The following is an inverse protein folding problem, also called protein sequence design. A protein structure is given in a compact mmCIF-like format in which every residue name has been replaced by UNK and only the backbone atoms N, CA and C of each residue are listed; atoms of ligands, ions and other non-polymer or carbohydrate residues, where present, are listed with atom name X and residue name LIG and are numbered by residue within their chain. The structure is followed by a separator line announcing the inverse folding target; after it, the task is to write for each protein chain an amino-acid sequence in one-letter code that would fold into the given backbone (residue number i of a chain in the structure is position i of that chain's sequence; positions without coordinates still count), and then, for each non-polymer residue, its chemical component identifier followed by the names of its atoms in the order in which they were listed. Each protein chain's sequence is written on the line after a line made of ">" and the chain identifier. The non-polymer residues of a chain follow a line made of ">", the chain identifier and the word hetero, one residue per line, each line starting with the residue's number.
data_IF_336921193205
#
_entry.id   IF_336921193205
#
_cell.length_a   1.000
_cell.length_b   1.000
_cell.length_c   1.000
_cell.angle_alpha   90.00
_cell.angle_beta   90.00
_cell.angle_gamma   90.00
#
_symmetry.space_group_name_H-M   'P 1'
#
loop_
_entity.id
_entity.type
_entity.pdbx_description
1 polymer ?
#
# COMPACT_ATOMS: atom_id res chain seq x y z
N UNK A 1 -24.22 -23.25 17.18
CA UNK A 1 -23.88 -21.90 16.74
C UNK A 1 -23.18 -21.40 16.95
N UNK A 2 -22.10 -21.87 16.81
CA UNK A 2 -20.14 -21.42 17.20
C UNK A 2 -19.36 -21.43 16.12
N UNK A 3 -19.83 -22.17 15.03
CA UNK A 3 -18.73 -22.54 13.77
C UNK A 3 -19.43 -21.15 12.98
N UNK A 4 -20.47 -20.47 12.79
CA UNK A 4 -20.81 -19.27 12.13
C UNK A 4 -20.35 -18.16 12.91
N UNK A 5 -20.18 -18.34 13.79
CA UNK A 5 -19.53 -16.93 14.56
C UNK A 5 -17.59 -17.09 14.17
N UNK A 6 -17.25 -17.91 14.15
CA UNK A 6 -15.76 -17.84 13.96
C UNK A 6 -15.56 -17.61 12.00
N UNK A 7 -16.42 -18.42 11.54
CA UNK A 7 -16.24 -18.02 10.27
C UNK A 7 -16.24 -16.28 9.98
N UNK A 8 -17.37 -15.57 10.42
CA UNK A 8 -17.40 -14.01 10.51
C UNK A 8 -16.28 -13.45 11.05
N UNK A 9 -15.78 -14.07 11.97
CA UNK A 9 -14.51 -13.03 12.50
C UNK A 9 -13.48 -13.33 11.65
N UNK A 10 -13.10 -14.48 11.10
CA UNK A 10 -12.11 -14.61 9.83
C UNK A 10 -11.96 -14.18 8.24
N UNK A 11 -13.93 -13.63 7.98
CA UNK A 11 -14.13 -12.49 6.79
C UNK A 11 -13.59 -10.61 7.15
N UNK A 12 -14.28 -11.24 8.59
CA UNK A 12 -13.72 -9.72 8.72
C UNK A 12 -12.53 -8.59 9.00
N UNK A 13 -11.56 -9.89 9.82
CA UNK A 13 -9.96 -9.91 9.65
C UNK A 13 -9.23 -10.13 8.49
N UNK A 14 -9.30 -10.59 7.56
CA UNK A 14 -9.27 -10.79 6.29
C UNK A 14 -9.78 -9.74 5.49
N UNK A 15 -10.93 -9.49 5.55
CA UNK A 15 -11.89 -7.42 5.13
C UNK A 15 -10.69 -6.83 5.33
N UNK A 16 -9.94 -6.64 7.01
CA UNK A 16 -9.49 -5.49 7.12
C UNK A 16 -8.24 -5.71 6.53
N UNK A 17 -7.19 -6.84 6.88
CA UNK A 17 -6.50 -6.70 5.63
C UNK A 17 -6.44 -6.37 4.69
N UNK A 18 -7.07 -6.83 3.77
CA UNK A 18 -7.39 -6.19 2.19
C UNK A 18 -7.62 -4.51 1.90
N UNK A 19 -8.19 -4.06 3.30
CA UNK A 19 -8.20 -2.67 3.29
C UNK A 19 -7.63 -1.83 3.84
N UNK A 20 -6.99 -2.73 4.51
CA UNK A 20 -5.25 -2.02 5.24
C UNK A 20 -4.12 -1.97 4.16
N UNK A 21 -4.27 -2.75 3.21
CA UNK A 21 -3.35 -3.17 2.05
C UNK A 21 -3.25 -1.72 0.75
N UNK A 22 -4.76 -2.15 0.79
CA UNK A 22 -5.33 -0.91 -0.43
C UNK A 22 -5.06 0.61 -0.30
N UNK A 23 -4.89 0.81 1.35
CA UNK A 23 -5.07 1.93 1.58
C UNK A 23 -3.20 2.73 1.53
N UNK A 24 -2.38 1.77 1.40
CA UNK A 24 -1.08 2.27 1.77
C UNK A 24 -0.88 2.24 0.31
N UNK A 25 -1.22 2.25 -0.82
CA UNK A 25 -0.78 2.20 -2.06
C UNK A 25 -1.25 3.58 -2.77
N UNK A 26 -2.63 4.05 -2.22
CA UNK A 26 -3.37 5.32 -2.32
C UNK A 26 -2.58 6.46 -2.22
N UNK A 27 -2.43 6.47 -0.78
CA UNK A 27 -1.65 7.68 -0.65
C UNK A 27 -0.72 7.99 -1.19
N UNK A 28 0.20 7.44 -1.50
CA UNK A 28 1.69 8.02 -2.39
C UNK A 28 1.37 8.63 -3.54
N UNK A 29 0.51 8.22 -4.10
CA UNK A 29 0.37 8.56 -5.78
C UNK A 29 0.09 9.71 -6.07
N UNK A 30 -1.11 10.02 -4.43
CA UNK A 30 -1.76 11.09 -4.67
C UNK A 30 -1.48 12.37 -4.07
N UNK A 31 -0.06 12.60 -3.70
CA UNK A 31 1.01 13.63 -3.33
C UNK A 31 1.73 13.70 -3.93
N UNK A 32 2.06 13.07 -5.11
CA UNK A 32 2.76 13.27 -6.17
C UNK A 32 2.22 14.28 -7.39
N UNK A 33 0.71 13.62 -7.49
CA UNK A 33 0.22 14.18 -8.76
C UNK A 33 -0.50 15.54 -7.82
N UNK A 34 -0.62 15.41 -6.94
CA UNK A 34 -1.09 17.29 -6.76
C UNK A 34 0.04 18.04 -6.97
N UNK A 35 1.16 17.49 -6.62
CA UNK A 35 2.41 18.45 -6.33
C UNK A 35 2.49 19.18 -8.31
N UNK A 36 2.82 18.09 -9.08
CA UNK A 36 2.71 18.00 -10.68
C UNK A 36 1.54 19.05 -11.10
N UNK A 37 0.11 19.37 -10.12
CA UNK A 37 -0.75 19.93 -10.63
C UNK A 37 -0.15 21.38 -10.07
N UNK A 38 0.04 21.78 -8.78
CA UNK A 38 0.64 22.24 -7.82
C UNK A 38 1.48 23.39 -9.25
N UNK A 39 2.60 22.51 -9.39
CA UNK A 39 3.31 23.28 -10.47
C UNK A 39 3.04 24.16 -12.01
N UNK A 40 2.63 23.11 -12.51
CA UNK A 40 1.80 23.55 -13.76
C UNK A 40 0.79 25.04 -13.68
N UNK A 41 0.22 24.98 -12.32
CA UNK A 41 -0.48 26.39 -12.17
C UNK A 41 0.49 27.48 -11.63
N UNK A 42 1.91 27.17 -11.21
CA UNK A 42 2.39 28.22 -10.64
C UNK A 42 3.30 28.73 -12.13
N UNK A 43 3.65 27.43 -12.95
CA UNK A 43 4.56 28.08 -14.49
C UNK A 43 3.77 29.03 -15.07
N UNK A 44 2.43 28.66 -15.75
CA UNK A 44 1.41 29.15 -16.01
C UNK A 44 1.00 30.36 -15.77
N UNK A 45 1.57 31.03 -14.15
CA UNK A 45 1.21 32.28 -13.39
C UNK A 45 2.29 32.84 -13.51
N UNK A 46 3.78 32.30 -13.56
CA UNK A 46 4.48 33.41 -13.58
C UNK A 46 5.23 33.40 -15.19
N UNK A 47 4.89 32.59 -16.36
CA UNK A 47 4.95 32.60 -17.36
C UNK A 47 4.61 33.37 -18.09
N UNK A 48 4.22 34.93 -18.05
CA UNK A 48 3.76 35.24 -18.96
C UNK A 48 4.25 35.63 -20.31
N UNK A 49 5.64 35.66 -20.54
CA UNK A 49 6.19 36.06 -21.77
C UNK A 49 6.56 34.45 -22.65
N UNK A 50 5.99 33.81 -23.24
CA UNK A 50 6.18 32.38 -24.09
C UNK A 50 7.18 32.33 -25.05
N UNK A 51 8.11 32.54 -24.68
CA UNK A 51 9.33 31.96 -25.99
C UNK A 51 9.34 30.22 -25.93
N UNK A 52 9.72 29.95 -27.06
CA UNK A 52 10.09 28.45 -27.05
C UNK A 52 11.38 28.80 -27.53
N UNK A 53 11.95 27.56 -27.05
CA UNK A 53 13.03 26.69 -26.99
C UNK A 53 14.01 27.10 -25.80
N UNK A 54 13.34 27.76 -24.30
CA UNK A 54 14.16 28.52 -23.60
C UNK A 54 13.99 27.37 -22.18
N UNK A 55 14.76 27.69 -21.34
CA UNK A 55 14.48 27.03 -20.32
C UNK A 55 14.18 27.46 -19.16
N UNK A 56 13.16 27.55 -18.39
CA UNK A 56 12.49 28.37 -17.16
C UNK A 56 12.91 27.81 -16.56
N UNK A 57 13.37 28.26 -14.85
CA UNK A 57 13.76 27.68 -13.83
C UNK A 57 12.59 28.22 -13.11
N UNK A 58 11.78 27.11 -12.30
CA UNK A 58 10.54 27.32 -11.14
C UNK A 58 10.80 27.47 -9.70
N UNK A 59 11.45 28.71 -8.90
CA UNK A 59 11.16 28.36 -7.54
C UNK A 59 10.03 27.55 -7.03
N UNK A 60 10.33 26.87 -6.29
CA UNK A 60 9.75 26.02 -5.37
C UNK A 60 9.03 26.59 -3.75
N UNK A 61 8.30 26.61 -3.44
CA UNK A 61 8.41 27.02 -1.59
C UNK A 61 9.32 26.20 -1.15
N UNK A 62 9.58 26.97 -0.16
CA UNK A 62 10.54 26.19 0.97
C UNK A 62 10.44 24.85 1.53
N UNK A 63 9.29 24.28 1.74
CA UNK A 63 8.95 23.12 1.75
C UNK A 63 9.93 22.22 0.83
N UNK A 64 9.87 22.93 -0.23
CA UNK A 64 10.64 21.54 -1.63
C UNK A 64 11.76 22.11 -1.57
N UNK A 65 12.57 22.32 -0.82
CA UNK A 65 14.06 22.90 -1.16
C UNK A 65 14.54 21.57 -1.22
N UNK A 66 15.39 21.10 -2.16
CA UNK A 66 16.56 20.20 -3.09
C UNK A 66 15.94 19.88 -4.46
N UNK A 67 14.51 19.89 -4.71
CA UNK A 67 14.13 19.38 -5.65
C UNK A 67 14.20 20.72 -6.59
N UNK A 68 14.39 20.24 -8.34
CA UNK A 68 14.47 21.22 -9.38
C UNK A 68 13.60 20.76 -10.26
N UNK A 69 12.44 21.89 -10.72
CA UNK A 69 11.70 21.78 -11.78
C UNK A 69 11.87 22.66 -12.75
N UNK A 70 12.21 22.44 -14.35
CA UNK A 70 12.39 23.33 -15.48
C UNK A 70 11.72 22.84 -15.93
N UNK A 71 11.39 23.77 -17.38
CA UNK A 71 9.98 23.66 -18.32
C UNK A 71 10.77 24.33 -19.48
N UNK A 72 10.42 23.52 -21.01
CA UNK A 72 10.73 24.19 -21.97
C UNK A 72 9.58 24.22 -22.66
N UNK A 73 9.19 25.09 -23.67
CA UNK A 73 8.27 24.54 -24.91
C UNK A 73 8.88 24.58 -25.93
N UNK A 74 8.49 23.73 -26.44
CA UNK A 74 8.94 23.11 -28.18
C UNK A 74 7.93 23.12 -29.20
N UNK A 75 8.37 23.53 -30.39
CA UNK A 75 7.83 23.38 -31.64
C UNK A 75 7.97 21.41 -31.75
N UNK A 76 6.52 20.72 -32.21
CA UNK A 76 6.81 19.70 -32.11
C UNK A 76 7.18 19.15 -33.14
N UNK A 77 7.08 19.84 -34.32
CA UNK A 77 8.35 19.67 -35.50
C UNK A 77 9.39 19.65 -35.89
N UNK A 78 9.89 20.78 -34.76
CA UNK A 78 11.76 21.08 -34.50
C UNK A 78 11.91 19.83 -33.83
N UNK A 79 11.44 19.43 -32.86
CA UNK A 79 11.82 18.53 -31.57
C UNK A 79 11.78 16.67 -32.43
N UNK A 80 10.48 16.73 -33.62
CA UNK A 80 10.92 15.50 -34.52
C UNK A 80 12.13 15.21 -35.31
N UNK A 81 12.89 16.80 -35.88
CA UNK A 81 13.78 16.97 -36.59
C UNK A 81 15.06 17.08 -35.98
N UNK A 82 14.71 17.17 -35.01
CA UNK A 82 16.42 17.94 -34.27
C UNK A 82 16.62 17.04 -32.74
N UNK A 83 15.59 16.20 -32.19
CA UNK A 83 15.45 16.08 -31.07
C UNK A 83 15.54 16.72 -30.24
N UNK A 84 15.86 16.50 -28.72
CA UNK A 84 16.48 17.79 -27.69
C UNK A 84 17.67 16.80 -26.81
N UNK A 85 18.66 17.59 -26.29
CA UNK A 85 19.67 17.14 -25.55
C UNK A 85 19.71 18.51 -24.62
N UNK A 86 19.54 17.73 -23.24
CA UNK A 86 19.44 18.45 -22.19
C UNK A 86 19.67 17.86 -20.54
N UNK A 87 20.37 18.63 -20.29
CA UNK A 87 21.13 17.70 -18.60
C UNK A 87 21.33 16.44 -18.60
N UNK A 88 20.18 15.39 -18.58
CA UNK A 88 20.69 14.56 -18.21
C UNK A 88 19.99 13.58 -19.41
N UNK A 89 18.64 14.08 -20.14
CA UNK A 89 17.94 13.53 -21.02
C UNK A 89 18.39 14.14 -22.36
N UNK A 90 18.43 12.73 -23.04
CA UNK A 90 18.90 12.62 -24.39
C UNK A 90 17.39 12.15 -25.83
N UNK A 91 16.89 13.11 -25.93
CA UNK A 91 15.71 12.93 -27.17
C UNK A 91 16.16 12.89 -28.20
N UNK A 92 16.37 11.57 -29.08
CA UNK A 92 16.69 11.40 -30.27
C UNK A 92 15.82 12.20 -31.14
N UNK A 93 16.38 12.41 -32.67
CA UNK A 93 15.65 12.57 -33.44
C UNK A 93 14.46 11.72 -33.75
N UNK A 94 13.03 12.01 -34.49
CA UNK A 94 12.19 10.92 -34.81
C UNK A 94 10.97 10.50 -33.66
N UNK A 95 11.25 10.96 -32.64
CA UNK A 95 10.54 10.78 -31.35
C UNK A 95 9.09 11.86 -32.17
N UNK A 96 7.85 10.65 -32.01
CA UNK A 96 6.77 11.37 -32.07
C UNK A 96 5.91 11.84 -31.19
N UNK A 97 5.66 13.17 -30.64
CA UNK A 97 4.57 13.54 -29.72
C UNK A 97 2.96 12.95 -29.74
N UNK A 98 2.36 12.30 -28.71
CA UNK A 98 1.11 12.42 -29.36
C UNK A 98 0.02 13.20 -27.94
N UNK A 99 -0.68 13.77 -28.24
CA UNK A 99 -1.77 13.57 -29.89
C UNK A 99 -0.79 14.81 -30.35
N UNK A 100 -0.93 14.99 -31.61
CA UNK A 100 0.18 15.72 -32.14
C UNK A 100 -0.79 17.21 -32.38
N UNK A 101 -0.09 18.16 -31.66
CA UNK A 101 0.09 19.18 -31.54
C UNK A 101 1.15 20.49 -32.49
N UNK A 102 0.94 21.56 -32.47
CA UNK A 102 1.95 22.21 -32.99
C UNK A 102 3.01 22.80 -32.13
N UNK A 103 2.71 22.47 -30.79
CA UNK A 103 3.35 23.45 -29.94
C UNK A 103 3.28 22.22 -28.61
N UNK A 104 4.47 21.80 -27.70
CA UNK A 104 4.41 20.65 -26.32
C UNK A 104 5.70 21.75 -25.36
N UNK A 105 4.96 21.63 -24.49
CA UNK A 105 5.73 21.65 -23.55
C UNK A 105 6.44 20.43 -22.53
N UNK A 106 8.05 20.27 -22.10
CA UNK A 106 8.71 19.21 -21.24
C UNK A 106 8.80 19.69 -20.22
N UNK A 107 8.20 19.21 -18.97
CA UNK A 107 8.05 19.69 -17.46
C UNK A 107 9.17 18.32 -17.10
N UNK A 108 10.48 18.88 -16.76
CA UNK A 108 11.89 18.18 -15.83
C UNK A 108 12.08 18.03 -14.66
N UNK A 109 11.70 17.01 -13.92
CA UNK A 109 11.51 16.44 -12.39
C UNK A 109 13.06 16.52 -11.86
N UNK A 110 13.44 17.07 -10.97
CA UNK A 110 14.45 16.57 -10.24
C UNK A 110 14.15 16.57 -8.78
N UNK A 111 14.26 15.28 -8.36
CA UNK A 111 13.53 14.97 -6.60
C UNK A 111 14.31 14.96 -6.11
N UNK A 112 15.87 14.90 -6.59
CA UNK A 112 17.01 15.00 -5.38
C UNK A 112 16.70 14.31 -4.50
N UNK A 113 17.06 14.77 -3.24
CA UNK A 113 16.61 14.22 -1.59
C UNK A 113 15.26 13.49 -1.83
N UNK A 114 14.15 14.03 -1.58
CA UNK A 114 12.85 13.81 -1.59
C UNK A 114 12.36 12.56 -2.64
N UNK A 115 13.52 11.93 -3.32
CA UNK A 115 13.60 10.77 -3.85
C UNK A 115 12.56 9.43 -3.39
N UNK A 116 12.79 8.99 -2.06
CA UNK A 116 12.24 8.44 -1.10
C UNK A 116 10.95 8.31 -0.67
N UNK A 117 10.99 10.01 -0.38
CA UNK A 117 9.57 10.17 0.16
C UNK A 117 8.21 10.13 -0.85
N UNK A 118 8.59 10.09 -2.08
CA UNK A 118 7.56 10.13 -3.30
C UNK A 118 7.81 8.73 -3.98
N UNK A 119 9.09 8.32 -4.07
CA UNK A 119 9.12 6.70 -4.60
C UNK A 119 9.62 5.87 -3.94
N UNK A 120 8.44 4.77 -3.89
CA UNK A 120 9.48 3.81 -3.23
C UNK A 120 9.88 2.81 -4.74
N UNK A 121 11.10 1.73 -4.01
CA UNK A 121 11.53 0.28 -4.17
C UNK A 121 11.11 -0.43 -3.09
N UNK A 122 11.15 -1.74 -3.76
CA UNK A 122 10.94 -2.94 -2.92
C UNK A 122 12.65 -3.00 -2.12
N UNK A 123 12.51 -3.58 -0.79
CA UNK A 123 13.46 -3.64 -0.14
C UNK A 123 14.74 -4.62 -0.38
N UNK A 124 14.53 -5.16 -1.22
CA UNK A 124 15.38 -6.47 -2.30
C UNK A 124 16.56 -5.13 -2.82
N UNK A 125 16.02 -4.05 -3.28
CA UNK A 125 16.72 -2.55 -3.90
C UNK A 125 16.84 -1.60 -3.10
N UNK A 126 18.38 -1.01 -3.60
CA UNK A 126 18.58 0.43 -2.94
C UNK A 126 18.71 1.37 -4.15
N UNK A 127 18.31 2.88 -3.74
CA UNK A 127 18.05 3.64 -5.11
C UNK A 127 19.49 4.24 -4.43
N UNK A 128 20.57 4.52 -5.84
CA UNK A 128 22.11 4.82 -6.02
C UNK A 128 22.06 6.53 -6.61
N UNK A 129 20.66 6.48 -6.88
CA UNK A 129 20.82 8.02 -7.71
C UNK A 129 19.22 8.40 -7.14
N UNK A 130 19.13 10.16 -7.57
CA UNK A 130 17.89 10.98 -7.52
C UNK A 130 17.18 10.06 -8.76
N UNK A 131 15.33 9.77 -7.86
CA UNK A 131 14.59 10.04 -9.57
C UNK A 131 14.36 11.23 -10.58
N UNK A 132 14.48 10.77 -11.41
CA UNK A 132 14.36 11.74 -12.28
C UNK A 132 13.41 11.44 -13.21
N UNK A 133 12.36 12.81 -13.18
CA UNK A 133 11.06 12.52 -14.25
C UNK A 133 11.26 13.48 -15.16
N UNK A 134 10.72 12.99 -16.42
CA UNK A 134 10.00 13.95 -17.46
C UNK A 134 8.53 13.43 -17.88
N UNK A 135 7.75 14.48 -18.13
CA UNK A 135 6.21 14.83 -18.88
C UNK A 135 6.05 16.07 -19.46
N UNK A 136 5.34 15.31 -20.29
CA UNK A 136 5.27 16.33 -21.73
C UNK A 136 3.92 16.67 -21.71
N UNK A 137 3.52 17.79 -21.92
CA UNK A 137 2.29 18.70 -22.33
C UNK A 137 1.76 19.35 -23.64
N UNK A 138 0.74 19.23 -23.70
CA UNK A 138 -0.17 19.99 -25.02
C UNK A 138 0.62 21.24 -24.33
N UNK A 139 0.80 22.71 -25.65
CA UNK A 139 1.09 23.87 -25.46
C UNK A 139 0.32 24.67 -26.35
N UNK A 140 -0.38 26.07 -25.94
CA UNK A 140 -1.00 26.70 -26.58
C UNK A 140 -0.82 28.61 -26.64
N UNK A 141 -1.50 28.92 -27.44
CA UNK A 141 -1.65 30.66 -27.18
C UNK A 141 -2.48 31.23 -25.96
N UNK A 142 -2.86 30.61 -25.08
CA UNK A 142 -3.82 30.58 -24.38
C UNK A 142 -3.23 29.93 -23.01
N UNK A 143 -2.46 28.81 -23.05
CA UNK A 143 -2.02 28.39 -21.70
C UNK A 143 -0.40 28.11 -21.91
N UNK A 144 0.56 28.18 -21.54
CA UNK A 144 1.97 27.96 -21.70
C UNK A 144 2.11 26.21 -21.03
N UNK A 145 1.58 25.69 -20.17
CA UNK A 145 1.25 23.71 -20.14
C UNK A 145 -0.24 23.88 -19.77
N UNK A 146 -0.61 22.97 -21.00
CA UNK A 146 -2.01 22.81 -21.18
C UNK A 146 -2.04 21.74 -20.25
N UNK A 147 -3.65 21.42 -20.54
CA UNK A 147 -4.58 20.52 -18.96
C UNK A 147 -3.96 18.53 -19.93
N UNK A 148 -3.94 18.81 -21.30
CA UNK A 148 -3.62 16.91 -21.79
C UNK A 148 -1.76 17.35 -21.75
N UNK A 149 -2.10 15.96 -21.20
CA UNK A 149 -0.58 15.17 -20.86
C UNK A 149 -0.38 14.14 -22.69
N UNK A 150 1.13 14.65 -22.69
CA UNK A 150 1.62 13.87 -24.25
C UNK A 150 2.66 12.54 -23.64
N UNK A 151 1.99 11.44 -24.66
CA UNK A 151 2.68 10.74 -24.69
C UNK A 151 3.96 10.29 -25.94
N UNK A 152 5.24 9.75 -25.82
CA UNK A 152 5.89 9.24 -27.07
C UNK A 152 5.62 8.24 -27.65
N UNK A 153 5.93 8.25 -28.97
CA UNK A 153 5.84 7.45 -29.75
C UNK A 153 7.10 6.72 -30.50
N UNK A 154 8.14 6.04 -30.05
CA UNK A 154 9.28 5.81 -30.58
C UNK A 154 9.46 4.72 -30.74
N UNK A 155 10.71 4.65 -32.07
CA UNK A 155 10.01 3.17 -33.06
C UNK A 155 11.42 3.19 -33.36
N UNK A 156 12.86 3.84 -33.45
CA UNK A 156 14.23 2.88 -33.71
C UNK A 156 14.95 3.51 -32.58
N UNK A 157 15.05 5.02 -31.60
CA UNK A 157 16.30 5.27 -31.01
C UNK A 157 15.63 5.75 -30.02
N UNK A 158 15.68 5.01 -28.49
CA UNK A 158 15.19 5.25 -27.22
C UNK A 158 15.63 6.65 -26.99
N UNK A 159 14.82 6.90 -25.85
CA UNK A 159 15.86 8.25 -25.26
C UNK A 159 16.69 7.85 -24.04
N UNK A 160 17.75 8.61 -23.84
CA UNK A 160 18.48 8.19 -23.38
C UNK A 160 18.98 9.52 -21.96
N UNK A 161 18.68 8.58 -20.33
CA UNK A 161 18.83 9.15 -19.29
C UNK A 161 20.38 9.01 -19.05
N UNK A 162 21.20 10.08 -19.01
CA UNK A 162 22.48 9.60 -17.99
C UNK A 162 22.47 10.05 -17.01
N UNK A 163 23.02 9.13 -15.88
CA UNK A 163 23.13 9.62 -14.36
C UNK A 163 24.39 9.69 -14.12
N UNK A 164 24.92 11.06 -13.87
CA UNK A 164 26.39 11.43 -13.41
C UNK A 164 26.84 11.34 -11.92
N UNK A 165 26.35 11.25 -10.91
CA UNK A 165 26.47 11.11 -9.76
C UNK A 165 25.33 10.11 -9.13
N UNK A 166 26.45 9.05 -9.75
CA UNK A 166 25.64 7.22 -8.60
C UNK A 166 27.22 7.15 -7.66
N UNK A 167 26.44 6.89 -6.56
CA UNK A 167 27.02 6.97 -5.48
C UNK A 167 27.17 5.29 -5.01
N UNK A 168 28.15 4.73 -5.35
CA UNK A 168 28.44 3.35 -5.30
C UNK A 168 29.37 2.73 -3.98
N UNK A 169 28.84 2.52 -3.01
CA UNK A 169 29.33 1.83 -2.19
C UNK A 169 30.60 0.82 -2.41
N UNK A 170 29.79 -0.07 -3.26
CA UNK A 170 31.20 -1.07 -3.95
C UNK A 170 31.21 -1.56 -5.34
N UNK A 171 32.65 -1.93 -5.47
CA UNK A 171 32.81 -2.01 -6.89
C UNK A 171 31.98 -3.43 -8.03
N UNK A 172 31.05 -4.34 -7.31
CA UNK A 172 30.52 -5.11 -7.78
C UNK A 172 29.14 -4.49 -8.03
N UNK A 173 28.76 -3.57 -7.29
CA UNK A 173 27.17 -3.23 -7.47
C UNK A 173 26.79 -2.95 -8.73
N UNK A 174 26.05 -4.04 -9.79
CA UNK A 174 25.91 -3.21 -11.05
C UNK A 174 24.48 -2.57 -10.84
N UNK A 175 24.69 -1.24 -11.06
CA UNK A 175 22.96 -0.32 -11.11
C UNK A 175 22.01 -1.27 -11.91
N UNK A 176 20.56 -0.86 -12.01
CA UNK A 176 20.02 -1.19 -12.57
C UNK A 176 18.90 -0.06 -12.79
N UNK A 177 18.30 0.26 -14.28
CA UNK A 177 17.51 1.07 -14.27
C UNK A 177 16.03 0.90 -14.06
N UNK A 178 15.19 1.64 -13.10
CA UNK A 178 14.19 1.32 -12.57
C UNK A 178 13.13 2.73 -13.16
N UNK A 179 11.88 2.08 -14.11
CA UNK A 179 10.89 3.01 -14.94
C UNK A 179 9.29 2.77 -13.68
N UNK A 180 9.29 3.83 -13.01
CA UNK A 180 8.30 4.18 -12.09
C UNK A 180 7.02 3.99 -13.21
N UNK A 181 5.62 3.07 -13.10
CA UNK A 181 4.65 3.20 -13.84
C UNK A 181 3.51 3.83 -13.27
N UNK A 182 2.63 4.32 -14.11
CA UNK A 182 1.75 4.87 -13.28
C UNK A 182 0.34 4.51 -12.37
N UNK A 183 0.39 3.35 -12.72
CA UNK A 183 -0.38 2.08 -11.83
C UNK A 183 0.76 1.38 -10.50
N UNK A 184 1.72 2.15 -10.01
CA UNK A 184 2.70 1.89 -9.08
C UNK A 184 3.57 0.25 -9.36
N UNK A 185 4.03 -0.11 -10.70
CA UNK A 185 4.49 -0.88 -11.31
C UNK A 185 5.74 -0.39 -11.35
N UNK A 186 6.82 -1.39 -10.87
CA UNK A 186 8.27 -1.01 -11.17
C UNK A 186 8.71 -2.23 -12.32
N UNK A 187 9.06 -0.76 -13.61
CA UNK A 187 10.14 -2.34 -14.65
C UNK A 187 11.59 -2.31 -14.33
N UNK A 188 12.00 -3.24 -14.45
CA UNK A 188 13.66 -3.11 -13.97
C UNK A 188 13.99 -3.35 -15.94
N UNK A 189 14.77 -2.42 -16.19
CA UNK A 189 15.80 -2.70 -17.30
C UNK A 189 17.34 -2.85 -16.88
N UNK A 190 17.96 -3.87 -17.70
CA UNK A 190 19.66 -3.47 -17.89
C UNK A 190 19.80 -1.71 -18.26
N UNK A 191 21.04 -1.60 -17.74
CA UNK A 191 21.46 -0.35 -18.45
C UNK A 191 22.22 -1.01 -20.18
N UNK A 192 22.33 0.10 -20.66
CA UNK A 192 22.75 0.03 -22.30
C UNK A 192 24.52 0.66 -22.19
N UNK A 193 24.67 1.47 -21.41
CA UNK A 193 26.32 2.05 -21.14
C UNK A 193 26.16 2.19 -19.62
N UNK A 194 27.28 2.17 -19.06
CA UNK A 194 27.58 2.48 -17.54
C UNK A 194 26.87 3.97 -17.25
N UNK A 195 25.72 3.78 -16.15
CA UNK A 195 24.79 4.77 -15.68
C UNK A 195 24.01 5.63 -17.15
N UNK A 196 23.57 4.36 -17.88
CA UNK A 196 22.63 5.28 -18.85
C UNK A 196 21.10 4.01 -19.06
N UNK A 197 20.07 4.43 -18.94
CA UNK A 197 18.95 4.22 -18.87
C UNK A 197 17.99 4.46 -20.28
N UNK A 198 18.23 3.71 -21.20
CA UNK A 198 17.55 3.62 -22.10
C UNK A 198 15.22 3.60 -22.49
N UNK A 199 14.80 4.60 -22.80
CA UNK A 199 13.45 4.92 -22.27
C UNK A 199 12.60 5.03 -23.48
N UNK A 200 11.36 4.56 -23.57
CA UNK A 200 10.57 4.35 -24.46
C UNK A 200 9.21 5.28 -24.25
N UNK A 201 8.50 6.14 -23.61
CA UNK A 201 8.18 6.46 -22.95
C UNK A 201 8.43 7.75 -21.95
N UNK A 202 7.70 8.91 -21.33
CA UNK A 202 7.03 9.91 -20.24
C UNK A 202 7.03 9.44 -19.04
N UNK A 203 7.75 9.44 -18.19
CA UNK A 203 7.48 9.07 -16.51
C UNK A 203 8.79 9.28 -15.59
N UNK A 204 9.14 8.43 -14.74
CA UNK A 204 10.03 8.78 -14.00
C UNK A 204 10.83 7.47 -13.80
N UNK A 205 12.38 7.86 -12.91
CA UNK A 205 13.39 6.75 -13.91
C UNK A 205 14.36 6.76 -12.52
N UNK A 206 15.16 5.99 -12.15
CA UNK A 206 16.38 6.28 -11.42
C UNK A 206 16.97 4.50 -11.59
N UNK A 207 18.30 4.75 -10.54
CA UNK A 207 18.80 3.65 -10.75
C UNK A 207 19.08 3.14 -9.11
N UNK A 208 18.92 1.82 -9.19
CA UNK A 208 19.04 1.11 -7.69
C UNK A 208 20.27 -0.01 -8.04
N UNK A 209 20.35 -0.58 -7.14
CA UNK A 209 21.14 -1.93 -6.75
C UNK A 209 21.06 -2.70 -5.71
N UNK A 210 20.87 -3.92 -5.88
CA UNK A 210 20.45 -5.01 -4.83
C UNK A 210 20.46 -4.55 -3.68
N UNK A 211 19.82 -4.76 -2.95
CA UNK A 211 20.13 -4.24 -1.19
C UNK A 211 21.33 -5.39 -0.32
N UNK A 212 22.33 -5.61 0.07
CA UNK A 212 22.67 -6.63 0.66
C UNK A 212 21.87 -6.78 1.75
N UNK A 213 21.29 -6.21 2.95
CA UNK A 213 20.71 -6.47 3.91
C UNK A 213 18.85 -6.79 3.60
N UNK A 214 18.80 -7.35 2.28
CA UNK A 214 17.37 -7.85 2.20
C UNK A 214 18.25 -9.67 2.11
N UNK A 215 18.04 -10.41 3.27
CA UNK A 215 18.72 -11.37 3.68
C UNK A 215 17.28 -11.75 4.00
N UNK A 216 16.68 -13.00 2.56
CA UNK A 216 15.46 -13.06 2.64
C UNK A 216 15.02 -14.62 3.84
N UNK A 217 16.23 -14.76 4.13
CA UNK A 217 16.11 -15.88 5.34
C UNK A 217 15.83 -15.47 6.41
N UNK A 218 16.20 -13.96 7.43
CA UNK A 218 16.05 -12.95 8.09
C UNK A 218 14.36 -12.42 8.55
N UNK A 219 14.07 -12.27 7.07
CA UNK A 219 12.55 -11.79 7.20
C UNK A 219 11.58 -12.72 7.40
N UNK A 220 11.68 -14.03 6.57
CA UNK A 220 11.09 -15.10 6.76
C UNK A 220 11.21 -16.09 8.30
N UNK A 221 12.45 -15.96 8.42
CA UNK A 221 12.28 -16.20 10.01
C UNK A 221 11.38 -15.12 11.01
N UNK A 222 12.05 -13.66 10.96
CA UNK A 222 11.28 -12.90 11.78
C UNK A 222 9.79 -13.11 11.89
N UNK A 223 8.89 -12.87 10.31
CA UNK A 223 7.49 -13.46 10.08
C UNK A 223 7.02 -14.81 10.66
N UNK A 224 7.76 -15.95 10.62
CA UNK A 224 7.79 -17.19 11.18
C UNK A 224 7.72 -16.97 12.79
N UNK A 225 8.83 -16.34 13.52
CA UNK A 225 8.58 -16.24 14.83
C UNK A 225 7.78 -15.32 15.30
N UNK A 226 7.20 -14.22 14.66
CA UNK A 226 6.00 -13.66 14.61
C UNK A 226 4.61 -14.60 14.68
N UNK A 227 4.68 -15.60 13.87
CA UNK A 227 3.46 -16.68 13.85
C UNK A 227 3.44 -17.51 14.94
N UNK A 228 4.41 -17.79 15.26
CA UNK A 228 4.87 -18.94 16.20
C UNK A 228 4.03 -18.32 17.80
N UNK A 229 5.21 -17.14 17.61
CA UNK A 229 4.43 -16.35 19.38
C UNK A 229 3.03 -15.74 19.27
N UNK A 230 2.01 -15.82 18.10
CA UNK A 230 0.69 -15.67 18.69
C UNK A 230 -0.14 -16.66 18.36
N UNK A 231 0.39 -17.67 17.70
CA UNK A 231 -0.16 -19.21 17.80
C UNK A 231 0.08 -19.90 19.03
N UNK A 232 1.14 -19.62 20.64
CA UNK A 232 1.56 -19.81 21.05
C UNK A 232 0.88 -18.76 22.39
N UNK A 233 0.20 -18.10 22.16
CA UNK A 233 -0.50 -16.97 23.17
C UNK A 233 -1.86 -17.29 23.01
N UNK A 234 -2.99 -17.91 21.75
CA UNK A 234 -4.00 -18.27 21.40
C UNK A 234 -4.15 -19.37 22.39
N UNK A 235 -2.99 -20.55 22.32
CA UNK A 235 -3.59 -21.50 22.81
C UNK A 235 -3.23 -21.64 24.16
N UNK A 236 -2.41 -20.42 24.96
CA UNK A 236 -2.26 -20.18 26.59
C UNK A 236 -3.03 -19.88 26.83
N UNK A 237 -3.98 -18.30 26.50
CA UNK A 237 -5.54 -18.05 26.32
C UNK A 237 -6.54 -19.06 26.26
N UNK A 238 -6.95 -20.16 25.28
CA UNK A 238 -7.56 -20.95 25.07
C UNK A 238 -7.66 -22.06 26.54
N UNK A 239 -6.47 -22.07 27.01
CA UNK A 239 -6.49 -22.66 28.25
C UNK A 239 -6.70 -22.68 29.31
N UNK A 240 -6.66 -21.26 29.73
CA UNK A 240 -7.11 -20.13 30.22
C UNK A 240 -8.43 -20.06 30.67
N UNK A 241 -9.35 -19.94 29.58
CA UNK A 241 -10.83 -19.79 29.06
C UNK A 241 -11.33 -21.38 29.78
N UNK A 242 -10.83 -22.12 29.50
CA UNK A 242 -11.01 -23.62 29.60
C UNK A 242 -10.93 -24.17 31.24
N UNK A 243 -9.89 -23.64 32.13
CA UNK A 243 -9.93 -23.82 33.66
C UNK A 243 -10.75 -23.02 34.16
N UNK A 244 -10.95 -21.62 33.44
CA UNK A 244 -12.33 -20.91 34.39
C UNK A 244 -13.42 -21.30 34.15
N UNK A 245 -13.81 -22.00 32.90
CA UNK A 245 -15.15 -22.19 32.69
C UNK A 245 -15.06 -23.69 33.57
N UNK A 246 -14.50 -24.64 33.72
CA UNK A 246 -14.13 -25.73 34.49
C UNK A 246 -14.55 -25.24 36.04
N UNK A 247 -13.69 -24.32 36.43
CA UNK A 247 -13.70 -23.66 37.70
C UNK A 247 -15.13 -23.18 38.18
N UNK A 248 -15.72 -22.80 37.52
CA UNK A 248 -16.85 -22.00 37.39
C UNK A 248 -18.02 -22.76 37.43
N UNK A 249 -17.87 -23.79 36.20
CA UNK A 249 -19.03 -25.32 36.72
C UNK A 249 -18.37 -26.02 37.78
N UNK A 250 -17.52 -26.01 38.37
CA UNK A 250 -17.03 -26.71 39.68
C UNK A 250 -17.63 -26.45 40.53
N UNK A 251 -17.48 -24.81 40.71
CA UNK A 251 -18.44 -24.30 41.71
C UNK A 251 -19.67 -23.95 42.31
N UNK A 252 -20.43 -24.32 40.79
CA UNK A 252 -22.00 -24.14 40.55
C UNK A 252 -22.44 -25.49 40.81
N UNK A 253 -21.75 -27.01 40.68
CA UNK A 253 -22.03 -27.87 41.09
C UNK A 253 -21.80 -27.88 42.98
N UNK A 254 -20.57 -27.59 43.17
CA UNK A 254 -20.81 -27.65 44.88
C UNK A 254 -21.70 -26.67 45.54
N UNK A 255 -22.40 -25.57 44.84
CA UNK A 255 -23.67 -25.12 45.18
C UNK A 255 -24.90 -26.04 45.16
N UNK A 256 -24.82 -26.95 44.43
CA UNK A 256 -25.80 -27.86 44.24
C UNK A 256 -25.50 -29.07 44.85
N UNK A 257 -24.88 -29.49 45.23
CA UNK A 257 -24.81 -30.52 46.30
C UNK A 257 -25.22 -30.15 47.67
N UNK A 258 -24.76 -28.46 48.31
CA UNK A 258 -24.85 -28.30 49.28
C UNK A 258 -26.46 -27.84 49.91
N UNK A 259 -27.51 -27.79 48.42
CA UNK A 259 -28.75 -27.73 48.17
C UNK A 259 -29.96 -28.73 48.52
N UNK A 260 -28.66 -30.04 48.15
CA UNK A 260 -29.83 -31.27 48.09
C UNK A 260 -29.25 -32.09 49.57
N UNK A 261 -28.39 -31.52 50.07
CA UNK A 261 -28.70 -32.41 51.67
C UNK A 261 -29.29 -31.63 52.69
N UNK A 262 -30.05 -30.70 51.96
CA UNK A 262 -31.12 -29.35 52.87
C UNK A 262 -32.94 -29.98 52.31
N UNK A 263 -32.71 -31.51 51.63
CA UNK A 263 -33.52 -32.08 51.13
C UNK A 263 -34.80 -32.90 52.17
N UNK A 264 -35.41 -32.50 52.77
CA UNK A 264 -36.63 -32.85 53.88
C UNK A 264 -36.22 -33.83 54.09
N UNK A 265 -35.93 -34.75 55.24
CA UNK A 265 -36.23 -35.69 55.28
C UNK A 265 -37.83 -35.76 55.54
N UNK A 266 -38.36 -36.77 54.91
CA UNK A 266 -39.80 -37.07 55.33
C UNK A 266 -40.08 -37.74 56.45
N UNK A 267 -40.95 -37.35 57.32
CA UNK A 267 -41.07 -37.15 58.93
C UNK A 267 -41.67 -38.93 59.12
N UNK A 268 -41.10 -39.53 59.21
CA UNK A 268 -41.10 -41.03 59.67
C UNK A 268 -41.61 -41.25 61.42
N UNK A 269 -43.03 -41.65 61.42
CA UNK A 269 -43.57 -41.55 62.47
C UNK A 269 -43.56 -43.49 63.03
N UNK A 270 -43.60 -43.43 64.64
CA UNK A 270 -43.09 -44.86 65.21
C UNK A 270 -44.98 -45.39 65.38
N UNK A 271 -45.47 -46.74 64.98
CA UNK A 271 -45.79 -47.20 65.88
C UNK A 271 -45.22 -48.43 66.06
N UNK A 272 -45.12 -48.74 67.55
CA UNK A 272 -44.57 -49.99 68.20
C UNK A 272 -43.12 -50.45 67.61
N UNK A 273 -42.88 -51.48 67.23
CA UNK A 273 -41.80 -52.26 66.54
C UNK A 273 -41.61 -52.13 65.11
N UNK A 274 -42.22 -51.34 64.43
CA UNK A 274 -41.69 -51.27 63.05
C UNK A 274 -42.29 -50.04 62.21
N UNK A 275 -41.28 -49.77 61.32
CA UNK A 275 -40.91 -48.02 60.85
C UNK A 275 -41.98 -48.07 59.54
N UNK A 276 -42.76 -47.26 59.10
CA UNK A 276 -43.44 -47.17 57.89
C UNK A 276 -43.79 -45.47 57.52
N UNK A 277 -43.45 -45.36 56.58
CA UNK A 277 -43.32 -43.88 55.54
C UNK A 277 -44.95 -43.52 55.57
N UNK A 278 -45.10 -42.25 55.92
CA UNK A 278 -46.35 -41.86 56.00
C UNK A 278 -46.28 -41.02 54.04
N UNK A 279 -47.15 -41.70 53.02
CA UNK A 279 -47.55 -40.82 51.84
C UNK A 279 -48.59 -39.53 51.97
N UNK A 280 -47.97 -38.70 52.02
CA UNK A 280 -49.79 -37.35 52.14
C UNK A 280 -49.96 -37.72 50.51
N UNK A 281 -51.14 -38.15 50.94
CA UNK A 281 -52.03 -38.74 49.99
C UNK A 281 -52.95 -37.20 49.00
N UNK A 282 -52.39 -36.35 48.52
CA UNK A 282 -52.68 -35.50 47.77
C UNK A 282 -53.63 -35.39 47.06
N UNK A 283 -54.94 -35.64 46.93
CA UNK A 283 -55.98 -35.59 45.70
C UNK A 283 -56.14 -34.48 44.88
N UNK A 284 -55.78 -34.44 43.72
CA UNK A 284 -55.91 -34.05 42.26
C UNK A 284 -57.55 -33.97 42.34
N UNK A 285 -57.90 -32.79 42.10
CA UNK A 285 -59.24 -32.59 41.36
C UNK A 285 -58.92 -32.93 39.90
N UNK A 286 -59.86 -33.46 38.71
CA UNK A 286 -59.42 -32.98 37.36
C UNK A 286 -60.06 -32.31 36.89
N UNK A 287 -59.63 -31.33 36.18
CA UNK A 287 -59.75 -30.41 35.57
C UNK A 287 -60.48 -30.87 33.63
N UNK A 288 -61.38 -30.63 33.47
CA UNK A 288 -62.41 -31.52 32.03
C UNK A 288 -61.27 -30.80 31.26
N UNK A 289 -60.76 -31.90 30.19
CA UNK A 289 -60.14 -31.32 28.82
C UNK A 289 -61.85 -31.34 27.70
N UNK A 290 -61.61 -30.30 27.17
CA UNK A 290 -62.74 -29.99 26.02
C UNK A 290 -62.00 -30.09 24.87
N UNK A 291 -61.94 -31.31 24.03
CA UNK A 291 -61.39 -31.29 23.07
C UNK A 291 -62.37 -30.96 21.75
N UNK A 292 -61.47 -30.12 20.36
CA UNK A 292 -62.21 -29.76 19.45
C UNK A 292 -63.42 -29.93 18.57
N UNK A 293 -64.33 -29.33 17.63
CA UNK A 293 -64.73 -29.82 16.18
C UNK A 293 -63.95 -28.24 15.78
#
# INVERSE_FOLDING_TARGET
>A
MDQYKWWQVIWLFMSIIMFLSSLVQTLQTHDHESLEDFFCKQVNKDIENRKTGIFYNTSLPSNYTGMKFRVVRLRTSSFYIRGLNYSIFNFPPHVVPQPNRKRMVILYENFGNWSSHYFNVPTSYTMVAPVFGFVAYTSSENAFIGKEKMSFVIQEKPILIHFHHVRLHEKKDTPICVEFLDNGILKFNNMSKPYVCEVYGTGHYTLVVPSPLYNKNLFTIWWILGFVTAFVGLVLLVMLLVTLVKAAKMRQMKKLEKNSENGEAFDTFWIGETKMPLGSMIRTQPVLIENDS
#
